data_IF_639494693752
#
_entry.id   IF_639494693752
#
_cell.length_a   1.000
_cell.length_b   1.000
_cell.length_c   1.000
_cell.angle_alpha   90.00
_cell.angle_beta   90.00
_cell.angle_gamma   90.00
#
_symmetry.space_group_name_H-M   'P 1'
#
loop_
_entity.id
_entity.type
_entity.pdbx_description
1 polymer ?
#
# COMPACT_ATOMS: atom_id res chain seq x y z
N UNK A 1 -23.16 -10.16 -24.78
CA UNK A 1 -21.99 -9.56 -24.51
C UNK A 1 -21.87 -9.13 -22.91
N UNK A 2 -20.93 -10.31 -22.39
CA UNK A 2 -20.64 -9.41 -20.90
C UNK A 2 -19.95 -8.31 -20.98
N UNK A 3 -20.98 -7.23 -20.05
CA UNK A 3 -20.47 -5.55 -20.17
C UNK A 3 -19.20 -5.48 -18.89
N UNK A 4 -17.97 -6.84 -18.43
CA UNK A 4 -17.20 -6.48 -18.47
C UNK A 4 -16.14 -5.93 -18.59
N UNK A 5 -16.50 -4.28 -18.45
CA UNK A 5 -15.87 -3.17 -18.85
C UNK A 5 -14.23 -3.05 -17.18
N UNK A 6 -13.36 -3.84 -18.61
CA UNK A 6 -12.23 -3.79 -17.29
C UNK A 6 -11.43 -2.37 -17.41
N UNK A 7 -12.43 -1.99 -17.01
CA UNK A 7 -12.35 0.13 -17.01
C UNK A 7 -10.56 0.17 -16.41
N UNK A 8 -9.72 -0.14 -16.76
CA UNK A 8 -8.42 0.47 -16.20
C UNK A 8 -8.38 0.44 -14.74
N UNK A 9 -7.73 -1.13 -14.18
CA UNK A 9 -7.36 -0.21 -13.17
C UNK A 9 -6.31 0.05 -12.44
N UNK A 10 -5.96 1.20 -13.12
CA UNK A 10 -4.61 1.80 -12.73
C UNK A 10 -4.27 1.31 -11.29
N UNK A 11 -3.16 0.28 -10.86
CA UNK A 11 -2.61 0.05 -9.99
C UNK A 11 -1.37 0.84 -9.97
N UNK A 12 -1.74 2.68 -9.32
CA UNK A 12 -0.34 3.32 -9.24
C UNK A 12 0.78 2.69 -8.51
N UNK A 13 2.03 2.32 -8.62
CA UNK A 13 3.15 2.10 -7.03
C UNK A 13 2.91 3.22 -6.46
N UNK A 14 3.47 3.10 -5.32
CA UNK A 14 3.66 3.69 -3.89
C UNK A 14 4.43 5.22 -4.45
N UNK A 15 5.76 4.71 -5.09
CA UNK A 15 5.97 5.79 -5.63
C UNK A 15 5.29 6.94 -6.55
N UNK A 16 4.78 6.75 -7.48
CA UNK A 16 3.80 7.56 -8.25
C UNK A 16 3.04 7.78 -7.41
N UNK A 17 2.21 7.41 -6.52
CA UNK A 17 1.47 8.17 -5.70
C UNK A 17 1.86 9.08 -4.52
N UNK A 18 3.04 8.97 -4.33
CA UNK A 18 4.43 10.08 -3.37
C UNK A 18 5.00 11.24 -4.61
N UNK A 19 4.93 10.86 -5.67
CA UNK A 19 5.73 11.98 -6.39
C UNK A 19 4.20 12.57 -7.36
N UNK A 20 3.11 12.53 -6.82
CA UNK A 20 1.66 13.41 -7.03
C UNK A 20 1.49 14.97 -6.37
N UNK A 21 1.56 15.44 -6.98
CA UNK A 21 1.57 16.94 -6.59
C UNK A 21 1.05 17.28 -5.27
N UNK A 22 -0.30 16.50 -5.43
CA UNK A 22 -1.76 16.55 -4.40
C UNK A 22 -1.52 15.79 -3.06
N UNK A 23 -0.39 15.05 -3.27
CA UNK A 23 0.12 13.87 -2.01
C UNK A 23 0.80 14.83 -0.77
N UNK A 24 2.12 15.47 -1.49
CA UNK A 24 2.83 15.47 -0.43
C UNK A 24 2.02 16.97 0.83
N UNK A 25 1.00 17.62 0.12
CA UNK A 25 0.14 18.40 1.14
C UNK A 25 -0.86 17.96 2.27
N UNK A 26 -1.21 16.98 1.50
CA UNK A 26 -2.37 15.69 1.86
C UNK A 26 -1.11 14.93 3.36
N UNK A 27 -0.38 14.12 3.31
CA UNK A 27 0.30 13.88 4.07
C UNK A 27 1.12 14.62 5.02
N UNK A 28 1.06 16.01 4.64
CA UNK A 28 1.51 16.94 6.03
C UNK A 28 0.80 17.58 6.36
N UNK A 29 -0.59 17.47 6.06
CA UNK A 29 -1.98 17.74 6.81
C UNK A 29 -2.39 16.52 8.27
N UNK A 30 -1.85 15.36 7.83
CA UNK A 30 -1.59 14.24 8.27
C UNK A 30 -0.82 14.06 9.10
N UNK A 31 0.81 15.20 9.29
CA UNK A 31 1.90 15.24 10.49
C UNK A 31 2.90 14.04 10.09
N UNK A 32 2.54 13.71 8.37
CA UNK A 32 3.80 12.66 7.77
C UNK A 32 4.46 13.43 6.58
N UNK A 33 5.80 13.31 6.79
CA UNK A 33 6.38 13.22 5.42
C UNK A 33 6.51 12.66 4.80
N UNK A 34 6.72 12.62 3.24
CA UNK A 34 6.46 11.18 2.39
C UNK A 34 7.59 10.50 2.78
N UNK A 35 9.03 10.39 3.16
CA UNK A 35 9.70 9.44 3.60
C UNK A 35 9.30 8.77 5.17
N UNK A 36 8.49 9.37 5.74
CA UNK A 36 8.04 8.59 6.97
C UNK A 36 6.62 7.60 6.57
N UNK A 37 5.99 8.27 5.70
CA UNK A 37 4.88 7.54 5.15
C UNK A 37 4.98 6.04 4.49
N UNK A 38 6.18 6.50 3.48
CA UNK A 38 7.25 5.09 3.35
C UNK A 38 7.55 4.20 4.02
N UNK A 39 7.79 4.28 4.95
CA UNK A 39 8.70 3.79 6.49
C UNK A 39 7.46 2.94 7.03
N UNK A 40 6.38 3.45 7.29
CA UNK A 40 5.36 3.26 7.53
C UNK A 40 4.82 1.81 6.88
N UNK A 41 4.52 2.41 5.93
CA UNK A 41 3.80 1.51 4.96
C UNK A 41 4.53 -0.08 4.25
N UNK A 42 6.14 0.41 4.54
CA UNK A 42 7.13 -1.00 4.41
C UNK A 42 7.15 -1.86 5.69
N UNK A 43 7.08 -0.83 7.04
CA UNK A 43 6.94 -1.86 8.14
C UNK A 43 5.97 -2.48 8.35
N UNK A 44 4.46 -1.84 7.44
CA UNK A 44 3.43 -2.64 7.96
C UNK A 44 2.79 -3.78 6.47
N UNK A 45 3.60 -3.79 5.74
CA UNK A 45 3.44 -4.49 4.68
C UNK A 45 4.91 -6.09 5.52
N UNK A 46 6.01 -5.82 6.54
CA UNK A 46 6.67 -6.45 7.05
C UNK A 46 5.21 -7.71 8.06
N UNK A 47 4.72 -6.42 8.84
CA UNK A 47 3.98 -6.70 9.59
C UNK A 47 3.06 -8.24 9.12
N UNK A 48 2.17 -7.48 8.02
CA UNK A 48 1.22 -8.46 7.34
C UNK A 48 2.37 -9.88 6.71
N UNK A 49 3.41 -9.90 6.16
CA UNK A 49 3.78 -11.08 5.92
C UNK A 49 4.02 -11.85 6.78
N UNK A 50 4.41 -11.35 8.19
CA UNK A 50 5.21 -12.04 8.78
C UNK A 50 3.84 -12.62 9.93
N UNK A 51 2.60 -11.87 9.75
CA UNK A 51 1.72 -12.69 10.24
C UNK A 51 1.17 -13.81 8.87
N UNK A 52 0.62 -13.34 7.59
CA UNK A 52 0.86 -14.61 6.73
C UNK A 52 1.19 -15.83 6.91
N UNK A 53 2.70 -15.66 7.02
CA UNK A 53 3.70 -16.91 7.55
C UNK A 53 3.29 -17.68 8.75
N UNK A 54 2.56 -16.67 9.79
CA UNK A 54 2.01 -17.23 11.12
C UNK A 54 1.27 -18.18 9.97
N UNK A 55 -0.27 -18.11 10.07
CA UNK A 55 -1.26 -18.38 9.60
C UNK A 55 -1.00 -19.35 8.77
N UNK A 56 0.07 -19.41 7.81
CA UNK A 56 0.58 -20.87 7.03
C UNK A 56 0.71 -21.72 7.97
N UNK A 57 1.92 -21.53 8.79
CA UNK A 57 2.22 -22.59 9.93
C UNK A 57 1.28 -23.02 10.32
N UNK A 58 0.65 -22.69 11.14
CA UNK A 58 -0.56 -22.95 11.71
C UNK A 58 -2.06 -23.67 11.32
N UNK A 59 -1.70 -23.71 9.54
CA UNK A 59 -2.49 -24.30 9.02
C UNK A 59 -2.12 -25.16 8.23
N UNK A 60 -0.94 -25.73 8.49
CA UNK A 60 -0.09 -27.02 8.49
C UNK A 60 0.37 -27.92 9.49
N UNK A 61 -0.11 -27.83 10.73
CA UNK A 61 0.87 -28.32 11.09
C UNK A 61 -0.61 -29.42 12.01
#
# INVERSE_FOLDING_TARGET
>A
MDGRFDCCRYEPSLEELLADDVMAPVLRSAGFDTQAFRDMMAETARRLDRRAARDRENRGG
#
